data_IF_065758939394
#
_entry.id   IF_065758939394
#
_cell.length_a   1.000
_cell.length_b   1.000
_cell.length_c   1.000
_cell.angle_alpha   90.00
_cell.angle_beta   90.00
_cell.angle_gamma   90.00
#
_symmetry.space_group_name_H-M   'P 1'
#
loop_
_entity.id
_entity.type
_entity.pdbx_description
1 polymer ?
#
# COMPACT_ATOMS: atom_id res chain seq x y z
N UNK A 1 19.53 5.11 10.53
CA UNK A 1 18.03 4.44 10.76
C UNK A 1 16.93 4.26 11.34
N UNK A 2 15.94 4.57 9.88
CA UNK A 2 14.80 5.28 10.45
C UNK A 2 14.03 4.26 11.23
N UNK A 3 13.84 4.25 12.87
CA UNK A 3 13.55 3.39 13.78
C UNK A 3 11.88 3.06 13.85
N UNK A 4 10.98 3.61 12.77
CA UNK A 4 10.02 3.26 12.53
C UNK A 4 9.88 1.64 11.89
N UNK A 5 11.17 1.45 10.89
CA UNK A 5 10.97 0.31 10.12
C UNK A 5 11.78 -0.89 10.91
N UNK A 6 12.13 -0.71 12.19
CA UNK A 6 13.81 -1.35 12.82
C UNK A 6 12.77 -2.82 13.88
N UNK A 7 11.27 -2.21 14.55
CA UNK A 7 10.99 -2.59 15.51
C UNK A 7 9.77 -3.63 15.20
N UNK A 8 9.38 -3.60 14.48
CA UNK A 8 7.75 -4.04 13.60
C UNK A 8 7.98 -5.04 12.10
N UNK A 9 8.34 -6.33 12.40
CA UNK A 9 8.91 -7.06 11.18
C UNK A 9 7.77 -6.98 9.99
N UNK A 10 6.95 -6.26 10.52
CA UNK A 10 5.28 -5.97 9.25
C UNK A 10 6.17 -4.90 8.30
N UNK A 11 6.69 -4.08 8.91
CA UNK A 11 7.89 -2.79 8.12
C UNK A 11 8.94 -3.75 7.09
N UNK A 12 9.20 -4.67 7.65
CA UNK A 12 10.46 -4.98 6.65
C UNK A 12 10.47 -4.55 5.49
N UNK A 13 9.40 -4.49 4.59
CA UNK A 13 8.82 -4.78 3.38
C UNK A 13 9.25 -3.32 2.80
N UNK A 14 9.25 -2.34 3.57
CA UNK A 14 9.77 -0.72 3.10
C UNK A 14 10.59 -0.53 2.16
N UNK A 15 12.09 -1.11 2.22
CA UNK A 15 12.71 -0.74 0.83
C UNK A 15 11.80 -0.99 -0.46
N UNK A 16 11.31 -1.77 -0.80
CA UNK A 16 10.44 -1.47 -2.55
C UNK A 16 9.39 -0.85 -2.29
N UNK A 17 8.53 -0.19 -1.10
CA UNK A 17 7.43 0.95 -1.14
C UNK A 17 7.76 2.20 -1.26
N UNK A 18 9.65 2.39 -0.54
CA UNK A 18 10.28 3.45 -0.58
C UNK A 18 10.76 3.97 -2.56
N UNK A 19 11.24 2.98 -2.99
CA UNK A 19 11.43 2.89 -4.72
C UNK A 19 10.23 2.71 -5.52
N UNK A 20 9.10 2.60 -4.63
CA UNK A 20 7.96 2.02 -5.51
C UNK A 20 7.96 0.77 -6.83
N UNK A 21 8.58 -0.36 -6.45
CA UNK A 21 8.73 -1.65 -6.87
C UNK A 21 8.24 -2.78 -6.21
N UNK A 22 8.62 -3.67 -7.25
CA UNK A 22 7.69 -4.86 -6.43
C UNK A 22 8.81 -5.85 -6.23
N UNK A 23 9.04 -6.99 -5.49
CA UNK A 23 9.72 -8.30 -5.41
C UNK A 23 10.36 -9.04 -6.54
N UNK A 24 10.27 -8.90 -7.36
CA UNK A 24 9.86 -9.16 -8.75
C UNK A 24 11.57 -8.52 -9.59
N UNK A 25 11.54 -6.94 -9.07
CA UNK A 25 12.30 -6.09 -9.55
C UNK A 25 13.80 -6.61 -9.43
N UNK A 26 14.43 -6.21 -10.35
CA UNK A 26 15.99 -6.46 -10.67
C UNK A 26 17.16 -5.82 -10.28
N UNK A 27 18.13 -5.94 -10.04
CA UNK A 27 19.09 -5.33 -9.56
C UNK A 27 18.92 -3.93 -10.12
N UNK A 28 19.17 -3.71 -11.76
CA UNK A 28 19.16 -2.58 -12.90
C UNK A 28 17.34 -1.75 -12.31
N UNK A 29 16.52 -2.44 -12.08
CA UNK A 29 14.89 -1.41 -11.75
C UNK A 29 15.34 -0.93 -10.40
N UNK A 30 15.93 -1.20 -9.20
CA UNK A 30 16.13 -0.63 -8.07
C UNK A 30 17.21 0.52 -8.58
N UNK A 31 18.32 0.50 -9.28
CA UNK A 31 19.48 1.76 -9.44
C UNK A 31 18.76 2.12 -10.22
N UNK A 32 17.74 2.19 -11.12
CA UNK A 32 17.09 3.13 -12.00
C UNK A 32 15.84 3.95 -11.07
N UNK A 33 14.86 2.93 -10.57
CA UNK A 33 14.11 3.67 -9.59
C UNK A 33 14.88 4.55 -8.60
N UNK A 34 15.71 4.44 -7.44
CA UNK A 34 16.28 5.44 -7.03
C UNK A 34 16.82 6.40 -7.45
N UNK A 35 17.63 6.46 -9.03
CA UNK A 35 18.25 7.61 -9.40
C UNK A 35 17.04 8.42 -10.10
N UNK A 36 16.13 7.73 -10.64
CA UNK A 36 14.51 9.04 -11.34
C UNK A 36 13.87 9.15 -9.94
N UNK A 37 13.74 9.00 -8.64
CA UNK A 37 12.77 9.27 -7.35
C UNK A 37 13.94 10.56 -7.15
N UNK A 38 15.08 10.01 -6.73
CA UNK A 38 16.11 11.23 -6.43
C UNK A 38 15.94 12.72 -7.02
N UNK A 39 16.31 11.87 -8.37
CA UNK A 39 15.56 13.17 -9.83
C UNK A 39 14.79 13.79 -9.61
N UNK A 40 13.48 13.46 -9.30
CA UNK A 40 12.36 13.96 -9.08
C UNK A 40 12.17 15.12 -7.84
N UNK A 41 12.11 14.30 -6.89
CA UNK A 41 12.59 14.78 -5.90
C UNK A 41 13.22 16.28 -5.66
N UNK A 42 14.41 16.36 -6.38
CA UNK A 42 15.80 17.31 -6.65
C UNK A 42 14.91 18.51 -7.32
N UNK A 43 14.67 18.18 -8.31
CA UNK A 43 13.80 18.64 -9.15
C UNK A 43 12.61 19.36 -8.69
N UNK A 44 12.23 19.62 -7.73
CA UNK A 44 10.51 19.63 -6.89
C UNK A 44 9.77 19.05 -7.83
N UNK A 45 9.32 18.02 -8.36
CA UNK A 45 8.30 17.34 -8.91
C UNK A 45 7.30 17.28 -8.16
N UNK A 46 6.24 17.89 -8.28
CA UNK A 46 5.14 17.22 -7.35
C UNK A 46 4.47 15.99 -6.86
N UNK A 47 4.14 15.84 -5.41
CA UNK A 47 4.18 14.45 -4.67
C UNK A 47 5.10 13.44 -4.94
N UNK A 48 6.53 13.70 -5.42
CA UNK A 48 7.82 13.04 -6.08
C UNK A 48 8.23 12.27 -4.46
N UNK A 49 8.12 12.78 -3.55
CA UNK A 49 8.74 13.02 -1.43
C UNK A 49 7.53 12.06 -1.24
N UNK A 50 6.68 11.41 -1.91
CA UNK A 50 5.24 10.96 -1.76
C UNK A 50 5.43 9.85 -1.90
N UNK A 51 5.34 8.17 -1.21
CA UNK A 51 4.78 7.09 -1.64
C UNK A 51 4.05 6.48 -1.18
N UNK A 52 3.17 5.11 -1.89
CA UNK A 52 1.94 4.54 -1.03
C UNK A 52 2.72 3.57 0.02
N UNK A 53 2.41 3.03 0.76
CA UNK A 53 2.59 1.63 2.04
C UNK A 53 1.22 1.30 2.19
N UNK A 54 1.13 0.03 2.75
CA UNK A 54 -0.19 -0.53 3.20
C UNK A 54 -0.73 -0.02 4.29
N UNK A 55 -0.32 1.38 5.30
CA UNK A 55 -0.75 1.99 5.69
C UNK A 55 -1.27 3.45 5.48
N UNK A 56 -1.09 3.53 4.16
CA UNK A 56 -1.24 4.96 3.18
C UNK A 56 -0.07 5.19 3.35
N UNK A 57 -0.35 6.62 2.84
CA UNK A 57 0.82 7.55 1.87
C UNK A 57 2.31 8.32 2.85
N UNK A 58 3.03 7.99 2.77
CA UNK A 58 3.96 8.39 3.52
C UNK A 58 4.86 8.92 2.62
N UNK A 59 6.21 10.13 3.75
CA UNK A 59 7.07 10.74 3.02
C UNK A 59 8.50 10.31 2.70
N UNK A 60 8.96 10.03 1.51
CA UNK A 60 10.53 9.66 1.37
C UNK A 60 11.79 11.36 1.40
N UNK A 61 12.89 10.88 1.54
CA UNK A 61 14.06 11.90 1.42
C UNK A 61 15.12 10.90 0.98
N UNK A 62 15.78 12.07 0.26
CA UNK A 62 16.86 11.21 -0.26
C UNK A 62 18.02 10.31 0.58
N UNK A 63 17.69 10.45 1.67
CA UNK A 63 18.15 9.79 2.92
C UNK A 63 17.81 8.45 2.78
N UNK A 64 16.23 8.63 2.67
CA UNK A 64 15.21 7.29 2.71
C UNK A 64 15.93 6.55 1.23
N UNK A 65 15.83 7.30 0.67
CA UNK A 65 15.91 6.65 -1.12
C UNK A 65 17.27 5.49 -0.84
N UNK A 66 18.42 6.17 -0.42
CA UNK A 66 19.81 5.88 -0.41
C UNK A 66 19.86 4.51 0.34
N UNK A 67 19.22 4.84 1.73
CA UNK A 67 18.57 3.80 2.40
C UNK A 67 18.37 2.75 1.94
N UNK A 68 17.26 2.33 1.21
CA UNK A 68 16.14 1.76 0.51
C UNK A 68 16.68 1.07 -0.51
N UNK A 69 18.00 1.59 -1.18
CA UNK A 69 18.74 0.91 -2.10
C UNK A 69 19.61 -0.08 -1.62
N UNK A 70 20.50 0.52 -0.96
CA UNK A 70 21.08 -0.36 0.12
C UNK A 70 21.14 -1.21 0.39
N UNK A 71 19.44 -1.34 0.77
CA UNK A 71 18.86 -2.70 1.26
C UNK A 71 18.17 -3.52 0.53
N UNK A 72 18.41 -3.22 -0.67
CA UNK A 72 17.87 -4.10 -1.67
C UNK A 72 18.95 -5.01 -2.14
N UNK A 73 20.10 -4.07 -2.23
CA UNK A 73 21.76 -4.43 -2.80
C UNK A 73 22.17 -5.38 -2.00
N UNK A 74 21.48 -5.36 -0.25
CA UNK A 74 22.15 -7.03 0.41
C UNK A 74 21.54 -7.96 0.14
N UNK A 75 22.25 -9.06 -0.39
CA UNK A 75 21.02 -10.17 -0.52
C UNK A 75 20.18 -10.70 1.30
N UNK A 76 20.63 -10.52 1.61
CA UNK A 76 19.74 -10.66 3.37
C UNK A 76 19.31 -10.28 3.37
N UNK A 77 19.35 -8.54 3.30
CA UNK A 77 18.01 -8.10 3.67
C UNK A 77 17.44 -7.27 2.89
N UNK A 78 17.59 -8.03 1.62
CA UNK A 78 16.71 -8.13 -0.06
C UNK A 78 15.35 -9.04 0.80
N UNK A 79 16.16 -10.41 0.79
CA UNK A 79 15.30 -11.54 1.39
C UNK A 79 14.37 -11.37 2.50
N UNK A 80 14.73 -10.81 3.21
CA UNK A 80 14.36 -10.41 4.26
C UNK A 80 12.22 -9.06 4.06
N UNK A 81 13.02 -8.57 2.78
CA UNK A 81 11.85 -7.20 2.38
C UNK A 81 11.11 -7.91 1.93
N UNK A 82 11.52 -8.57 0.92
CA UNK A 82 10.54 -9.76 0.13
C UNK A 82 9.78 -10.49 0.45
N UNK A 83 10.13 -11.12 2.01
CA UNK A 83 9.62 -12.68 2.84
C UNK A 83 8.21 -11.59 3.24
N UNK A 84 8.47 -10.20 3.06
CA UNK A 84 7.18 -9.37 4.65
C UNK A 84 6.61 -8.33 3.63
N UNK A 85 6.76 -8.24 2.20
CA UNK A 85 6.55 -7.05 1.73
C UNK A 85 4.75 -7.66 1.18
N UNK A 86 3.96 -6.57 1.13
CA UNK A 86 2.42 -5.98 0.92
C UNK A 86 2.51 -5.15 0.25
N UNK A 87 1.66 -5.43 -1.09
CA UNK A 87 1.35 -4.63 -1.62
C UNK A 87 0.43 -3.43 -1.25
N UNK A 88 0.84 -2.18 -1.38
CA UNK A 88 0.00 -0.86 -0.98
C UNK A 88 -1.57 -1.01 -1.72
N UNK A 89 -1.44 -2.02 -2.68
CA UNK A 89 -2.78 -1.12 -3.12
C UNK A 89 -4.18 -2.26 -2.70
N UNK A 90 -3.21 -3.67 -2.34
CA UNK A 90 -4.45 -4.28 -1.79
C UNK A 90 -5.08 -4.15 -0.22
N UNK A 91 -4.91 -3.19 0.22
CA UNK A 91 -5.22 -3.11 1.55
C UNK A 91 -6.66 -1.90 1.11
N UNK A 92 -6.21 -1.09 0.30
CA UNK A 92 -7.95 0.02 -0.43
C UNK A 92 -9.25 -1.19 -0.12
N UNK A 93 -8.88 -2.40 -0.80
CA UNK A 93 -10.47 -3.33 -0.98
C UNK A 93 -10.57 -3.75 0.29
N UNK A 94 -9.77 -3.68 1.09
CA UNK A 94 -10.00 -4.39 2.48
C UNK A 94 -11.08 -3.36 3.08
N UNK A 95 -10.95 -2.00 3.35
CA UNK A 95 -11.48 -1.55 4.24
C UNK A 95 -12.80 -0.83 3.13
N UNK A 96 -12.85 -1.14 1.98
CA UNK A 96 -14.35 -1.22 1.29
C UNK A 96 -15.40 -2.38 1.44
N UNK A 97 -14.89 -3.00 2.11
CA UNK A 97 -16.29 -4.19 1.83
C UNK A 97 -17.08 -3.66 3.57
N UNK A 98 -16.73 -3.08 4.50
CA UNK A 98 -17.26 -2.24 5.67
C UNK A 98 -18.40 -1.29 5.59
N UNK A 99 -19.25 -1.39 4.23
CA UNK A 99 -20.36 -0.75 4.19
C UNK A 99 -21.06 -2.07 4.17
N UNK A 100 -22.14 -1.87 4.89
CA UNK A 100 -23.46 -2.77 5.34
C UNK A 100 -24.10 -2.21 3.89
N UNK A 101 -23.55 -3.08 3.03
CA UNK A 101 -24.38 -2.08 1.61
C UNK A 101 -26.21 -2.67 2.41
N UNK A 102 -26.50 -1.44 2.10
CA UNK A 102 -28.28 -1.30 2.82
C UNK A 102 -28.81 -1.32 1.32
N UNK A 103 -29.02 -3.00 1.00
CA UNK A 103 -30.09 -2.68 0.77
C UNK A 103 -31.13 -2.95 1.19
N UNK A 104 -31.87 -1.39 1.43
CA UNK A 104 -33.26 -0.95 1.80
C UNK A 104 -34.05 -2.09 0.67
N UNK A 105 -33.87 -3.55 0.95
CA UNK A 105 -34.93 -3.89 0.46
C UNK A 105 -35.73 -4.09 2.17
N UNK A 106 -36.55 -3.09 2.10
CA UNK A 106 -37.69 -3.43 2.86
C UNK A 106 -38.55 -4.45 2.88
N UNK A 107 -38.96 -5.47 3.85
CA UNK A 107 -39.77 -6.44 3.38
C UNK A 107 -40.96 -6.56 3.45
N UNK A 108 -41.24 -4.73 3.75
CA UNK A 108 -42.43 -4.10 2.91
C UNK A 108 -42.31 -4.34 1.33
N UNK A 109 -41.68 -4.27 0.32
CA UNK A 109 -41.48 -4.35 -0.56
C UNK A 109 -41.44 -5.54 -1.46
N UNK A 110 -40.94 -6.40 -0.93
CA UNK A 110 -41.28 -8.01 -1.39
C UNK A 110 -42.51 -8.55 -0.70
N UNK A 111 -43.18 -7.88 0.25
CA UNK A 111 -44.79 -8.80 0.35
C UNK A 111 -45.31 -7.78 -0.71
N UNK A 112 -45.58 -7.06 -1.40
CA UNK A 112 -46.17 -5.94 -2.27
C UNK A 112 -46.14 -6.71 -3.52
N UNK A 113 -44.88 -7.43 -3.64
CA UNK A 113 -44.62 -8.03 -5.20
C UNK A 113 -45.07 -9.25 -5.19
N UNK A 114 -45.62 -9.91 -4.36
CA UNK A 114 -46.25 -10.97 -3.79
C UNK A 114 -47.84 -11.50 -3.44
N UNK A 115 -48.36 -9.84 -3.73
CA UNK A 115 -49.52 -9.99 -2.88
C UNK A 115 -50.11 -10.19 -1.78
N UNK A 116 -48.91 -10.08 -1.10
CA UNK A 116 -49.89 -10.67 0.30
C UNK A 116 -49.51 -8.83 1.31
N UNK A 117 -51.38 -9.23 1.79
CA UNK A 117 -51.31 -7.98 2.28
C UNK A 117 -50.94 -8.57 4.28
N UNK A 118 -50.24 -7.84 4.71
CA UNK A 118 -50.06 -7.99 6.19
C UNK A 118 -51.02 -7.36 6.44
N UNK A 119 -51.95 -7.94 7.35
CA UNK A 119 -52.54 -7.23 8.79
C UNK A 119 -51.79 -7.11 9.62
N UNK A 120 -51.64 -5.78 10.15
CA UNK A 120 -51.15 -5.40 11.19
C UNK A 120 -52.65 -4.63 11.85
N UNK A 121 -52.77 -5.44 13.22
CA UNK A 121 -53.61 -5.22 14.27
C UNK A 121 -53.01 -4.08 15.39
#
# INVERSE_FOLDING_TARGET
MNPEYTNNPLYSGWPFWVLELTPDAQNSDIEKAARDISSKIQFEIPDANKYATPEGIKTRDEFLIREARSKLQDPRARLLAEYWYINPLDQHSARHNDTPQSTHSSLADWYRELGITLWVE
#
